data_IF_531674920200
#
_entry.id   IF_531674920200
#
_cell.length_a   1.000
_cell.length_b   1.000
_cell.length_c   1.000
_cell.angle_alpha   90.00
_cell.angle_beta   90.00
_cell.angle_gamma   90.00
#
_symmetry.space_group_name_H-M   'P 1'
#
loop_
_entity.id
_entity.type
_entity.pdbx_description
1 polymer ?
#
# COMPACT_ATOMS: atom_id res chain seq x y z
N UNK A 1 40.49 2.69 -1.30
CA UNK A 1 39.28 2.74 -1.77
C UNK A 1 38.34 1.06 -0.95
N UNK A 2 38.79 0.44 -1.09
CA UNK A 2 38.31 -0.68 0.06
C UNK A 2 37.40 -0.34 0.89
N UNK A 3 37.28 0.61 2.21
CA UNK A 3 36.01 1.16 2.78
C UNK A 3 34.79 1.61 1.73
N UNK A 4 35.44 2.38 0.90
CA UNK A 4 34.20 3.12 0.44
C UNK A 4 33.02 2.13 -0.68
N UNK A 5 33.78 1.12 -1.22
CA UNK A 5 33.21 -0.03 -1.36
C UNK A 5 32.40 -0.86 -1.12
N UNK A 6 32.83 -1.04 0.40
CA UNK A 6 32.00 -1.33 1.52
C UNK A 6 31.22 -0.92 2.35
N UNK A 7 30.55 1.10 1.58
CA UNK A 7 29.93 1.65 2.04
C UNK A 7 28.54 1.50 1.08
N UNK A 8 29.33 1.47 -0.07
CA UNK A 8 28.04 1.28 -1.46
C UNK A 8 27.41 0.23 -1.55
N UNK A 9 27.89 -1.07 -1.07
CA UNK A 9 27.52 -2.03 -1.13
C UNK A 9 26.50 -2.00 -0.11
N UNK A 10 26.58 -1.61 1.45
CA UNK A 10 25.22 -1.46 1.91
C UNK A 10 24.53 -0.74 2.28
N UNK A 11 24.86 0.30 1.37
CA UNK A 11 23.63 1.38 0.52
C UNK A 11 22.86 0.76 -0.38
N UNK A 12 23.40 -0.30 -1.44
CA UNK A 12 22.59 -1.34 -2.50
C UNK A 12 21.82 -1.94 -1.40
N UNK A 13 22.23 -2.64 -0.39
CA UNK A 13 21.53 -3.83 0.54
C UNK A 13 20.46 -2.63 1.02
N UNK A 14 20.29 -1.95 1.13
CA UNK A 14 19.68 -0.40 2.22
C UNK A 14 18.61 -0.35 1.02
N UNK A 15 18.92 0.26 -0.29
CA UNK A 15 17.74 0.24 -1.09
C UNK A 15 17.07 -0.57 -1.67
N UNK A 16 17.52 -1.85 -1.82
CA UNK A 16 16.53 -2.83 -1.69
C UNK A 16 15.55 -3.44 -0.90
N UNK A 17 15.93 -3.53 0.21
CA UNK A 17 14.86 -3.71 1.43
C UNK A 17 14.12 -2.49 1.50
N UNK A 18 14.11 -0.94 1.05
CA UNK A 18 13.45 -0.18 1.03
C UNK A 18 12.52 -0.59 -0.27
N UNK A 19 12.66 -0.58 -1.28
CA UNK A 19 11.75 -1.27 -2.46
C UNK A 19 11.29 -2.15 -2.05
N UNK A 20 11.81 -3.24 -1.34
CA UNK A 20 11.05 -4.29 -0.84
C UNK A 20 10.05 -4.45 0.14
N UNK A 21 10.10 -2.84 0.87
CA UNK A 21 9.13 -2.48 2.05
C UNK A 21 8.38 -1.88 0.88
N UNK A 22 8.02 -1.30 -0.07
CA UNK A 22 7.13 0.10 -0.43
C UNK A 22 6.47 -0.77 -1.18
N UNK A 23 7.07 -2.17 -2.22
CA UNK A 23 6.38 -3.17 -2.46
C UNK A 23 5.50 -4.14 -1.41
N UNK A 24 5.94 -3.97 -0.25
CA UNK A 24 4.89 -5.00 0.74
C UNK A 24 3.67 -4.14 1.37
N UNK A 25 3.98 -2.85 1.13
CA UNK A 25 2.89 -1.73 1.44
C UNK A 25 1.99 -1.24 -0.01
N UNK A 26 2.40 -1.64 -1.20
CA UNK A 26 1.41 -1.55 -1.82
C UNK A 26 0.24 -2.91 -2.30
N UNK A 27 0.84 -4.13 -1.78
CA UNK A 27 -0.18 -5.36 -1.22
C UNK A 27 -0.84 -5.31 -0.28
N UNK A 28 -0.56 -4.67 0.72
CA UNK A 28 -1.50 -3.95 1.66
C UNK A 28 -2.53 -3.23 1.22
N UNK A 29 -1.86 -1.96 1.04
CA UNK A 29 -3.40 -1.29 0.10
C UNK A 29 -3.90 -2.10 -0.60
N UNK A 30 -3.25 -2.84 -1.39
CA UNK A 30 -4.35 -4.12 -2.50
C UNK A 30 -5.34 -4.53 -2.03
N UNK A 31 -4.77 -5.06 -0.60
CA UNK A 31 -5.60 -6.29 0.47
C UNK A 31 -6.79 -4.90 1.19
N UNK A 32 -6.19 -4.10 1.80
CA UNK A 32 -7.65 -3.46 2.42
C UNK A 32 -8.31 -2.71 1.40
N UNK A 33 -7.97 -2.46 0.37
CA UNK A 33 -8.97 -2.19 -0.76
C UNK A 33 -10.06 -3.32 -0.67
N UNK A 34 -9.47 -4.63 -1.28
CA UNK A 34 -10.35 -5.71 -1.46
C UNK A 34 -11.12 -5.84 -0.36
N UNK A 35 -10.84 -5.87 1.11
CA UNK A 35 -11.53 -5.73 2.39
C UNK A 35 -12.72 -4.63 2.47
N UNK A 36 -12.36 -3.78 1.58
CA UNK A 36 -13.40 -2.62 1.76
C UNK A 36 -14.48 -3.14 0.72
N UNK A 37 -14.11 -3.32 -0.58
CA UNK A 37 -15.20 -4.21 -1.43
C UNK A 37 -16.20 -5.38 -0.98
N UNK A 38 -15.60 -6.26 0.10
CA UNK A 38 -16.43 -7.07 0.51
C UNK A 38 -17.50 -6.45 1.32
N UNK A 39 -16.51 -5.95 2.19
CA UNK A 39 -17.82 -4.58 3.12
C UNK A 39 -19.15 -3.97 2.57
N UNK A 40 -18.44 -3.34 1.22
CA UNK A 40 -19.42 -2.87 0.28
C UNK A 40 -20.73 -3.93 -0.01
N UNK A 41 -19.92 -4.89 -0.55
CA UNK A 41 -21.18 -5.74 -0.84
C UNK A 41 -21.95 -6.85 -0.10
N UNK A 42 -21.35 -6.65 1.09
CA UNK A 42 -21.84 -7.07 2.22
C UNK A 42 -23.35 -6.36 3.01
N UNK A 43 -22.91 -5.09 2.84
CA UNK A 43 -23.72 -3.55 3.09
C UNK A 43 -25.00 -3.56 2.17
N UNK A 44 -24.77 -3.76 0.65
CA UNK A 44 -25.74 -3.44 -0.33
C UNK A 44 -26.22 -4.49 -0.03
N UNK A 45 -26.10 -5.90 0.51
CA UNK A 45 -27.28 -7.03 0.60
C UNK A 45 -27.79 -6.85 1.88
N UNK A 46 -27.36 -6.56 2.96
CA UNK A 46 -27.57 -5.60 4.32
C UNK A 46 -29.19 -5.09 3.89
N UNK A 47 -28.50 -3.81 2.54
CA UNK A 47 -29.75 -2.93 2.49
C UNK A 47 -30.92 -3.94 1.85
N UNK A 48 -30.89 -3.87 0.67
CA UNK A 48 -31.73 -5.02 0.11
C UNK A 48 -32.32 -6.06 1.26
N UNK A 49 -32.29 -6.17 2.13
CA UNK A 49 -32.73 -7.29 2.85
C UNK A 49 -33.60 -6.30 3.75
N UNK A 50 -33.05 -5.31 4.45
CA UNK A 50 -33.96 -4.13 5.04
C UNK A 50 -35.15 -3.81 4.43
N UNK A 51 -34.81 -3.20 2.91
CA UNK A 51 -35.55 -2.85 2.09
C UNK A 51 -36.76 -3.82 1.48
N UNK A 52 -36.54 -5.07 1.83
CA UNK A 52 -37.17 -6.42 1.90
C UNK A 52 -38.37 -6.18 2.68
N UNK A 53 -37.75 -6.61 4.06
CA UNK A 53 -38.60 -6.44 5.27
C UNK A 53 -39.33 -5.19 5.44
N UNK A 54 -38.76 -3.96 5.00
CA UNK A 54 -39.88 -2.55 4.89
C UNK A 54 -41.17 -3.30 4.30
N UNK A 55 -40.91 -3.74 2.96
CA UNK A 55 -42.03 -4.24 2.20
C UNK A 55 -42.79 -4.42 2.75
N UNK A 56 -42.64 -5.86 3.15
CA UNK A 56 -43.28 -7.06 3.84
C UNK A 56 -43.85 -6.63 5.17
N UNK A 57 -43.60 -5.34 6.28
CA UNK A 57 -43.98 -4.58 7.10
C UNK A 57 -44.99 -3.91 6.65
N UNK A 58 -44.61 -2.83 5.49
CA UNK A 58 -45.95 -2.20 5.28
C UNK A 58 -47.08 -3.16 4.31
N UNK A 59 -46.58 -4.43 3.95
CA UNK A 59 -47.69 -5.29 3.38
C UNK A 59 -48.52 -5.78 4.77
N UNK A 60 -48.12 -6.10 6.12
CA UNK A 60 -48.93 -6.53 7.31
C UNK A 60 -49.89 -5.00 7.56
N UNK A 61 -48.91 -4.28 7.41
CA UNK A 61 -49.62 -2.94 7.80
C UNK A 61 -51.00 -2.56 7.33
N UNK A 62 -51.08 -3.22 6.12
CA UNK A 62 -51.95 -2.71 4.92
C UNK A 62 -53.25 -3.56 4.91
N UNK A 63 -53.26 -4.88 5.56
CA UNK A 63 -53.96 -5.68 5.93
C UNK A 63 -55.29 -5.61 6.78
N UNK A 64 -56.36 -5.93 5.67
CA UNK A 64 -57.77 -5.71 6.28
C UNK A 64 -57.92 -6.68 7.67
N UNK A 65 -57.46 -7.78 7.71
CA UNK A 65 -56.97 -8.49 8.83
C UNK A 65 -55.65 -8.08 9.77
N UNK A 66 -56.45 -8.19 11.19
CA UNK A 66 -55.44 -7.59 11.84
C UNK A 66 -54.72 -9.12 12.34
N UNK A 67 -53.61 -8.99 12.11
CA UNK A 67 -52.93 -10.53 12.48
C UNK A 67 -51.77 -9.78 13.60
N UNK A 68 -52.01 -9.63 14.66
CA UNK A 68 -51.07 -9.34 15.71
C UNK A 68 -50.20 -9.83 16.16
N UNK A 69 -50.04 -11.47 15.62
CA UNK A 69 -48.92 -12.27 15.97
C UNK A 69 -47.62 -11.86 14.72
N UNK A 70 -48.25 -11.69 13.96
CA UNK A 70 -47.72 -11.68 12.36
C UNK A 70 -46.46 -9.97 12.24
N UNK A 71 -47.80 -8.99 12.80
CA UNK A 71 -47.14 -7.78 13.05
C UNK A 71 -45.86 -7.74 14.16
N UNK A 72 -46.31 -8.60 15.04
CA UNK A 72 -44.87 -8.87 16.11
C UNK A 72 -43.46 -9.22 15.97
N UNK A 73 -43.99 -10.40 15.19
CA UNK A 73 -42.77 -11.52 14.25
C UNK A 73 -41.89 -9.97 13.68
N UNK A 74 -42.98 -9.70 12.61
CA UNK A 74 -42.58 -9.30 11.28
C UNK A 74 -41.48 -8.10 12.28
N UNK A 75 -41.67 -6.91 13.18
CA UNK A 75 -41.24 -6.23 13.76
C UNK A 75 -40.24 -6.43 14.45
N UNK A 76 -40.08 -7.77 15.22
CA UNK A 76 -38.78 -8.40 15.62
C UNK A 76 -37.65 -8.53 14.69
N UNK A 77 -38.67 -8.82 13.50
CA UNK A 77 -37.02 -9.18 12.34
C UNK A 77 -36.64 -7.77 11.44
N UNK A 78 -37.78 -7.09 12.02
CA UNK A 78 -36.99 -5.84 11.19
C UNK A 78 -36.53 -4.91 11.53
N UNK A 79 -36.63 -4.94 12.67
CA UNK A 79 -35.02 -4.33 14.32
C UNK A 79 -34.05 -5.29 13.61
N UNK A 80 -34.26 -6.93 13.83
CA UNK A 80 -33.02 -7.38 13.88
C UNK A 80 -32.63 -7.12 12.10
N UNK A 81 -33.45 -6.51 11.01
CA UNK A 81 -32.14 -6.30 9.96
C UNK A 81 -31.85 -4.92 10.02
N UNK A 82 -32.47 -4.21 11.00
CA UNK A 82 -31.85 -2.72 10.93
C UNK A 82 -30.63 -2.94 11.65
N UNK A 83 -30.55 -3.75 12.73
CA UNK A 83 -29.36 -3.96 13.27
C UNK A 83 -28.40 -4.44 12.50
N UNK A 84 -28.07 -5.05 11.89
CA UNK A 84 -27.54 -6.17 10.74
C UNK A 84 -26.90 -5.51 9.90
N UNK A 85 -27.43 -3.98 9.02
CA UNK A 85 -27.48 -3.26 8.34
C UNK A 85 -26.30 -2.29 9.07
N UNK A 86 -27.11 -1.67 10.07
CA UNK A 86 -25.79 -0.50 10.99
C UNK A 86 -24.79 -1.11 10.63
N UNK A 87 -24.39 -2.50 11.34
CA UNK A 87 -23.47 -2.90 11.90
C UNK A 87 -22.79 -3.36 10.36
N UNK A 88 -23.46 -3.37 9.55
CA UNK A 88 -22.68 -3.44 8.34
C UNK A 88 -21.81 -2.49 7.29
N UNK A 89 -22.80 -1.28 7.63
CA UNK A 89 -22.44 0.27 7.47
C UNK A 89 -21.03 0.66 7.91
N UNK A 90 -20.73 0.57 9.76
CA UNK A 90 -19.97 0.41 10.23
C UNK A 90 -18.46 -0.15 10.30
N UNK A 91 -19.10 -1.13 9.67
CA UNK A 91 -18.06 -1.98 9.08
C UNK A 91 -17.01 -1.55 7.51
N UNK A 92 -18.41 -1.27 7.10
CA UNK A 92 -17.57 -0.51 5.84
C UNK A 92 -16.82 0.77 6.02
N UNK A 93 -17.13 1.73 6.96
CA UNK A 93 -16.36 2.89 7.57
C UNK A 93 -15.01 2.45 8.49
N UNK A 94 -14.61 1.22 8.84
CA UNK A 94 -14.01 0.72 9.48
C UNK A 94 -12.58 0.47 8.14
N UNK A 95 -12.88 0.25 7.37
CA UNK A 95 -12.47 -0.59 6.67
C UNK A 95 -11.69 0.58 5.53
N UNK A 96 -12.43 1.72 5.63
CA UNK A 96 -12.61 2.69 4.77
C UNK A 96 -11.01 4.04 5.29
N UNK A 97 -11.16 3.66 6.46
CA UNK A 97 -10.46 4.25 7.33
C UNK A 97 -8.83 3.40 7.55
N UNK A 98 -8.96 1.98 7.52
CA UNK A 98 -7.86 1.05 7.52
C UNK A 98 -7.57 1.42 6.00
N UNK A 99 -7.92 1.49 5.10
CA UNK A 99 -7.26 1.64 3.63
C UNK A 99 -6.72 3.20 3.42
N UNK A 100 -7.11 3.99 4.23
CA UNK A 100 -6.57 5.37 3.87
C UNK A 100 -5.23 5.26 4.72
N UNK A 101 -5.24 5.07 6.17
CA UNK A 101 -4.29 4.42 6.71
C UNK A 101 -2.71 3.57 5.65
N UNK A 102 -3.43 2.71 4.75
CA UNK A 102 -2.52 1.93 4.09
C UNK A 102 -1.67 2.18 3.19
N UNK A 103 -2.57 3.59 2.53
CA UNK A 103 -2.53 4.44 1.84
C UNK A 103 -1.27 5.91 1.93
N UNK A 104 -1.51 6.07 3.26
CA UNK A 104 -0.40 7.16 3.72
C UNK A 104 0.86 6.23 3.83
N UNK A 105 0.97 4.56 4.32
CA UNK A 105 1.86 4.04 4.51
C UNK A 105 2.83 4.14 3.01
N UNK A 106 2.08 3.25 1.84
CA UNK A 106 2.44 4.01 0.52
C UNK A 106 2.61 4.66 0.26
N UNK A 107 2.68 6.18 0.57
CA UNK A 107 3.01 7.50 -0.19
C UNK A 107 4.34 7.47 1.09
N UNK A 108 4.61 7.14 2.37
CA UNK A 108 5.38 7.15 2.97
C UNK A 108 7.05 6.54 2.84
N UNK A 109 6.57 5.18 2.57
CA UNK A 109 7.92 4.09 2.17
C UNK A 109 8.41 4.65 0.19
N UNK A 110 7.46 4.91 -0.54
CA UNK A 110 7.64 5.35 -1.41
C UNK A 110 8.82 6.48 -1.29
N UNK A 111 8.27 7.39 -0.44
CA UNK A 111 9.23 8.75 -0.67
C UNK A 111 10.65 8.03 0.13
N UNK A 112 10.25 7.01 1.31
CA UNK A 112 12.12 6.85 1.39
C UNK A 112 12.44 5.65 0.75
N UNK A 113 12.09 5.08 -0.01
CA UNK A 113 12.55 4.07 -1.41
C UNK A 113 13.19 5.38 -2.54
N UNK A 114 12.48 6.46 -3.09
CA UNK A 114 13.01 7.39 -3.56
C UNK A 114 14.54 8.14 -3.14
N UNK A 115 14.34 8.23 -1.77
CA UNK A 115 15.40 8.54 -1.09
C UNK A 115 16.96 7.59 -0.73
N UNK A 116 16.68 6.11 -0.50
CA UNK A 116 17.35 5.35 -0.37
C UNK A 116 17.87 5.27 -1.86
N UNK A 117 17.36 4.69 -3.01
CA UNK A 117 17.91 4.90 -3.99
C UNK A 117 18.32 6.07 -4.85
N UNK A 118 17.81 6.95 -4.69
CA UNK A 118 18.47 8.04 -5.08
C UNK A 118 20.33 8.41 -4.36
N UNK A 119 20.36 7.96 -2.71
CA UNK A 119 21.49 7.96 -2.42
C UNK A 119 22.07 7.11 -2.95
N UNK A 120 22.11 6.10 -3.09
CA UNK A 120 22.65 4.90 -3.44
C UNK A 120 23.51 5.01 -4.84
N UNK A 121 22.42 5.90 -5.67
CA UNK A 121 23.27 6.16 -6.95
C UNK A 121 23.71 7.57 -7.17
N UNK A 122 23.95 8.21 -6.36
CA UNK A 122 24.81 9.49 -6.13
C UNK A 122 26.21 8.80 -5.77
N UNK A 123 26.15 8.21 -4.65
CA UNK A 123 27.61 7.52 -4.63
C UNK A 123 28.01 6.32 -5.24
N UNK A 124 27.12 5.71 -5.72
CA UNK A 124 27.55 4.77 -7.09
C UNK A 124 28.20 5.85 -8.19
N UNK A 125 27.69 6.31 -8.92
CA UNK A 125 28.57 7.90 -9.79
C UNK A 125 29.54 8.06 -9.15
N UNK A 126 29.61 8.99 -8.18
CA UNK A 126 30.83 9.28 -7.86
C UNK A 126 31.81 8.76 -7.69
N UNK A 127 32.04 6.89 -7.43
CA UNK A 127 33.11 6.33 -6.91
C UNK A 127 33.45 6.03 -8.66
N UNK A 128 32.37 5.88 -9.28
CA UNK A 128 32.46 5.36 -10.96
C UNK A 128 33.65 6.52 -11.37
N UNK A 129 33.05 8.27 -11.01
CA UNK A 129 33.73 8.85 -11.81
C UNK A 129 35.30 8.78 -11.21
N UNK A 130 34.83 8.57 -10.23
CA UNK A 130 36.81 8.95 -9.03
C UNK A 130 37.55 7.71 -9.42
N UNK A 131 37.05 6.34 -10.27
CA UNK A 131 38.00 5.38 -10.70
C UNK A 131 38.36 5.48 -11.90
N UNK A 132 37.57 6.24 -13.02
CA UNK A 132 37.94 7.03 -14.16
C UNK A 132 39.03 7.68 -13.93
N UNK A 133 38.66 8.84 -13.15
CA UNK A 133 39.85 9.63 -12.95
C UNK A 133 41.27 8.62 -13.04
N UNK A 134 41.33 7.82 -12.10
CA UNK A 134 42.59 6.95 -11.06
C UNK A 134 42.70 6.30 -12.57
N UNK A 135 42.53 5.97 -13.19
CA UNK A 135 42.32 5.05 -14.15
C UNK A 135 43.36 5.83 -15.49
N UNK A 136 42.58 7.09 -15.85
CA UNK A 136 43.07 8.24 -16.77
C UNK A 136 44.46 8.52 -16.31
N UNK A 137 44.70 8.59 -14.73
CA UNK A 137 46.15 9.60 -14.31
C UNK A 137 46.99 8.17 -14.40
N UNK A 138 46.88 6.99 -14.45
CA UNK A 138 47.78 5.52 -14.36
C UNK A 138 48.13 5.86 -15.90
N UNK A 139 47.17 6.08 -16.73
CA UNK A 139 46.82 5.82 -17.76
C UNK A 139 48.18 6.82 -18.85
N UNK A 140 48.36 8.24 -18.32
CA UNK A 140 49.16 9.18 -18.46
C UNK A 140 50.34 9.22 -17.95
N UNK A 141 50.24 8.72 -16.43
CA UNK A 141 51.64 8.67 -15.84
C UNK A 141 52.38 7.38 -16.32
N UNK A 142 51.60 6.39 -17.14
CA UNK A 142 52.75 4.99 -17.84
C UNK A 142 53.50 5.39 -19.19
N UNK A 143 52.12 6.54 -19.93
CA UNK A 143 52.48 6.94 -20.83
C UNK A 143 54.34 7.94 -20.95
N UNK A 144 53.73 8.81 -20.06
CA UNK A 144 54.91 9.81 -19.70
C UNK A 144 56.01 8.77 -19.25
N UNK A 145 56.41 7.77 -18.47
CA UNK A 145 57.44 7.46 -18.29
C UNK A 145 57.69 6.35 -19.10
N UNK A 146 57.00 6.19 -20.14
CA UNK A 146 57.79 5.07 -21.69
C UNK A 146 58.31 6.10 -22.45
N UNK A 147 57.70 7.47 -22.59
CA UNK A 147 58.23 8.87 -23.49
C UNK A 147 59.58 8.77 -22.83
N UNK A 148 59.89 9.27 -21.63
CA UNK A 148 61.13 9.11 -21.25
C UNK A 148 61.95 8.35 -21.02
N UNK A 149 61.35 6.89 -21.03
CA UNK A 149 62.70 5.21 -21.07
C UNK A 149 63.30 5.75 -22.66
N UNK A 150 62.45 6.37 -23.38
CA UNK A 150 62.90 6.33 -25.49
C UNK A 150 63.39 7.08 -25.54
N UNK A 151 63.98 8.40 -24.80
CA UNK A 151 65.03 9.13 -24.92
C UNK A 151 66.49 9.46 -24.31
N UNK A 152 66.09 8.47 -23.20
CA UNK A 152 67.21 8.24 -22.53
C UNK A 152 68.09 7.11 -22.66
#
# INVERSE_FOLDING_TARGET
MRKQAGLVRRLADVAALQTLKADASRTELATARALRADAEQALAAADRGFAGGMREMESVLASEVLDFDRWRIGRALFEELAVARDAAADTVSRREETEEEAQTAVRRERAREEQAVGIHRKLARALADKRDEAATLEANGLATARRLMRQA
#
